data_IF_899651840207
#
_entry.id   IF_899651840207
#
_cell.length_a   1.000
_cell.length_b   1.000
_cell.length_c   1.000
_cell.angle_alpha   90.00
_cell.angle_beta   90.00
_cell.angle_gamma   90.00
#
_symmetry.space_group_name_H-M   'P 1'
#
loop_
_entity.id
_entity.type
_entity.pdbx_description
1 polymer ?
#
# COMPACT_ATOMS: atom_id res chain seq x y z
N UNK A 1 2.97 -14.65 -17.87
CA UNK A 1 1.97 -13.32 -18.07
C UNK A 1 1.65 -14.26 -19.54
N UNK A 2 0.25 -14.22 -19.47
CA UNK A 2 -0.76 -14.94 -20.39
C UNK A 2 -0.58 -13.93 -21.92
N UNK A 3 0.23 -14.22 -23.16
CA UNK A 3 0.29 -13.26 -24.12
C UNK A 3 -0.67 -14.28 -24.55
N UNK A 4 -1.58 -13.79 -25.66
CA UNK A 4 -3.13 -14.58 -26.24
C UNK A 4 -2.60 -14.90 -27.87
N UNK A 5 -1.61 -13.88 -28.59
CA UNK A 5 -1.12 -13.07 -30.05
C UNK A 5 -0.22 -14.31 -29.79
N UNK A 6 0.95 -14.99 -28.64
CA UNK A 6 1.57 -15.73 -29.75
C UNK A 6 0.69 -17.34 -28.96
N UNK A 7 -0.18 -17.45 -29.37
CA UNK A 7 -0.62 -19.06 -28.99
C UNK A 7 -2.42 -19.02 -30.15
N UNK A 8 -1.86 -18.13 -31.26
CA UNK A 8 -2.73 -18.15 -31.96
C UNK A 8 -2.62 -19.35 -33.10
N UNK A 9 -1.96 -20.01 -32.98
CA UNK A 9 -1.59 -21.21 -33.00
C UNK A 9 -1.43 -22.75 -32.05
N UNK A 10 -2.10 -22.39 -30.98
CA UNK A 10 -2.17 -23.19 -29.99
C UNK A 10 -3.25 -23.37 -29.10
N UNK A 11 -4.39 -23.51 -29.42
CA UNK A 11 -6.16 -23.50 -28.69
C UNK A 11 -5.98 -24.15 -27.72
N UNK A 12 -5.36 -24.47 -27.10
CA UNK A 12 -5.21 -25.05 -25.92
C UNK A 12 -5.39 -23.09 -24.74
N UNK A 13 -4.82 -22.82 -25.29
CA UNK A 13 -4.82 -21.90 -24.38
C UNK A 13 -6.08 -20.42 -24.03
N UNK A 14 -6.76 -20.90 -24.68
CA UNK A 14 -8.52 -20.41 -24.55
C UNK A 14 -9.48 -21.17 -23.71
N UNK A 15 -8.67 -22.27 -23.01
CA UNK A 15 -9.59 -22.91 -22.30
C UNK A 15 -9.41 -22.75 -20.92
N UNK A 16 -10.33 -22.00 -19.88
CA UNK A 16 -9.95 -21.12 -18.65
C UNK A 16 -10.37 -22.51 -17.47
N UNK A 17 -10.36 -23.73 -18.20
CA UNK A 17 -10.43 -24.85 -17.21
C UNK A 17 -9.42 -25.71 -17.50
N UNK A 18 -7.97 -25.66 -18.41
CA UNK A 18 -7.01 -26.44 -18.47
C UNK A 18 -6.17 -26.32 -17.20
N UNK A 19 -5.70 -27.23 -16.29
CA UNK A 19 -4.98 -27.22 -15.19
C UNK A 19 -3.84 -27.65 -15.92
N UNK A 20 -2.57 -26.74 -15.56
CA UNK A 20 -1.33 -26.48 -15.79
C UNK A 20 -0.80 -26.70 -17.41
N UNK A 21 -1.63 -26.19 -18.06
CA UNK A 21 -1.78 -26.26 -19.87
C UNK A 21 -1.47 -27.91 -20.42
N UNK A 22 -2.29 -29.00 -19.38
CA UNK A 22 -2.43 -29.74 -19.48
C UNK A 22 -0.83 -30.53 -19.43
N UNK A 23 -0.49 -30.31 -18.15
CA UNK A 23 1.07 -30.72 -18.18
C UNK A 23 1.03 -31.43 -16.74
N UNK A 24 0.33 -31.59 -16.00
CA UNK A 24 -0.05 -32.09 -14.40
C UNK A 24 1.06 -33.12 -14.01
N UNK A 25 2.01 -33.77 -14.44
CA UNK A 25 3.25 -34.39 -14.30
C UNK A 25 4.39 -33.78 -13.89
N UNK A 26 4.62 -32.85 -14.60
CA UNK A 26 6.02 -31.62 -14.61
C UNK A 26 5.44 -30.48 -13.91
N UNK A 27 4.39 -29.82 -13.88
CA UNK A 27 3.64 -28.73 -13.15
C UNK A 27 2.68 -28.89 -12.31
N UNK A 28 2.58 -28.05 -11.44
CA UNK A 28 1.55 -27.72 -9.95
C UNK A 28 0.80 -26.42 -9.87
N UNK A 29 0.22 -26.30 -10.31
CA UNK A 29 -0.94 -25.16 -9.91
C UNK A 29 -1.25 -25.19 -8.50
N UNK A 30 -1.00 -24.65 -7.68
CA UNK A 30 -0.90 -25.25 -6.09
C UNK A 30 -2.35 -23.80 -5.67
N UNK A 31 -2.25 -23.22 -6.12
CA UNK A 31 -3.18 -21.60 -6.23
C UNK A 31 -4.71 -21.86 -6.49
N UNK A 32 -4.21 -22.11 -7.97
CA UNK A 32 -5.53 -21.91 -9.31
C UNK A 32 -6.04 -19.93 -9.17
N UNK A 33 -5.13 -19.40 -7.93
CA UNK A 33 -5.99 -18.10 -7.67
C UNK A 33 -5.68 -16.73 -8.62
N UNK A 34 -4.77 -17.15 -9.18
CA UNK A 34 -4.27 -15.06 -9.92
C UNK A 34 -5.40 -15.40 -11.05
N UNK A 35 -6.31 -15.72 -11.32
CA UNK A 35 -7.39 -15.46 -12.85
C UNK A 35 -8.20 -14.64 -12.07
N UNK A 36 -9.08 -14.53 -10.68
CA UNK A 36 -9.53 -13.90 -9.96
C UNK A 36 -9.41 -12.18 -9.44
N UNK A 37 -8.16 -12.73 -9.24
CA UNK A 37 -7.31 -11.34 -8.98
C UNK A 37 -7.16 -10.84 -9.97
N UNK A 38 -6.45 -11.22 -11.16
CA UNK A 38 -6.11 -11.11 -12.67
C UNK A 38 -7.16 -9.88 -13.16
N UNK A 39 -8.42 -10.57 -12.96
CA UNK A 39 -10.08 -10.19 -13.59
C UNK A 39 -10.78 -8.89 -13.26
N UNK A 40 -10.07 -9.01 -11.54
CA UNK A 40 -10.70 -7.99 -10.74
C UNK A 40 -9.28 -6.42 -10.79
N UNK A 41 -8.34 -6.83 -11.25
CA UNK A 41 -7.40 -5.93 -11.32
C UNK A 41 -7.56 -5.29 -12.88
N UNK A 42 -7.51 -5.89 -13.42
CA UNK A 42 -8.24 -5.25 -15.16
C UNK A 42 -9.72 -4.26 -14.99
N UNK A 43 -10.43 -4.72 -14.31
CA UNK A 43 -11.62 -4.05 -14.29
C UNK A 43 -11.12 -2.42 -13.34
N UNK A 44 -10.29 -2.95 -12.26
CA UNK A 44 -9.84 -2.04 -11.69
C UNK A 44 -9.39 -0.83 -12.03
N UNK A 45 -8.16 -0.95 -13.29
CA UNK A 45 -7.70 -0.15 -14.23
C UNK A 45 -8.32 0.59 -14.66
N UNK A 46 -9.60 -0.07 -15.44
CA UNK A 46 -10.63 0.54 -16.23
C UNK A 46 -10.94 2.11 -15.63
N UNK A 47 -11.45 1.56 -13.69
CA UNK A 47 -11.98 2.19 -13.48
C UNK A 47 -11.37 3.40 -12.79
N UNK A 48 -10.15 2.92 -12.16
CA UNK A 48 -9.27 4.05 -11.83
C UNK A 48 -8.61 5.01 -12.78
N UNK A 49 -8.55 4.56 -14.42
CA UNK A 49 -8.41 5.54 -15.10
C UNK A 49 -9.40 6.40 -15.51
N UNK A 50 -10.70 6.21 -15.05
CA UNK A 50 -11.40 6.74 -15.57
C UNK A 50 -11.57 8.05 -14.66
N UNK A 51 -11.33 7.54 -12.79
CA UNK A 51 -11.78 8.00 -12.12
C UNK A 51 -10.53 9.33 -12.15
N UNK A 52 -9.00 8.92 -12.44
CA UNK A 52 -7.73 9.67 -12.80
C UNK A 52 -8.34 10.45 -13.48
N UNK A 53 -8.64 10.22 -14.77
CA UNK A 53 -9.11 11.34 -15.72
C UNK A 53 -10.43 12.03 -15.25
N UNK A 54 -11.83 11.68 -14.77
CA UNK A 54 -12.41 12.43 -14.17
C UNK A 54 -12.23 13.62 -12.59
N UNK A 55 -11.29 13.02 -11.95
CA UNK A 55 -10.44 14.45 -11.09
C UNK A 55 -9.92 14.93 -11.59
N UNK A 56 -9.06 14.78 -12.40
CA UNK A 56 -7.75 16.00 -13.61
C UNK A 56 -8.76 16.72 -14.33
N UNK A 57 -9.97 16.20 -14.63
CA UNK A 57 -10.74 17.34 -15.33
C UNK A 57 -11.55 18.14 -14.68
N UNK A 58 -11.93 17.85 -13.79
CA UNK A 58 -12.63 18.41 -12.52
C UNK A 58 -11.80 19.65 -11.82
N UNK A 59 -10.53 18.97 -11.59
CA UNK A 59 -9.46 19.87 -10.68
C UNK A 59 -8.96 21.39 -12.45
N UNK A 60 -9.15 20.47 -13.34
CA UNK A 60 -8.56 21.89 -14.09
C UNK A 60 -9.50 22.80 -14.77
N UNK A 61 -10.96 22.19 -14.63
CA UNK A 61 -12.30 23.25 -14.86
C UNK A 61 -12.75 23.78 -13.25
N UNK A 62 -12.40 23.48 -12.31
CA UNK A 62 -12.47 24.40 -11.35
C UNK A 62 -11.56 25.01 -10.99
N UNK A 63 -10.23 25.08 -10.81
CA UNK A 63 -9.15 25.90 -10.77
C UNK A 63 -8.91 27.43 -12.05
N UNK A 64 -9.22 26.88 -13.17
CA UNK A 64 -9.32 27.90 -13.99
C UNK A 64 -10.72 28.75 -13.92
N UNK A 65 -11.48 28.48 -13.13
CA UNK A 65 -13.14 28.69 -13.39
C UNK A 65 -12.92 29.68 -12.10
N UNK A 66 -13.00 29.50 -11.48
CA UNK A 66 -13.48 30.08 -9.95
C UNK A 66 -12.10 30.11 -8.24
N UNK A 67 -10.85 29.96 -9.31
CA UNK A 67 -9.63 30.47 -8.37
C UNK A 67 -8.94 29.17 -7.32
N UNK A 68 -8.38 29.33 -6.62
CA UNK A 68 -7.79 27.72 -5.73
C UNK A 68 -8.42 27.70 -4.44
N UNK A 69 -9.40 28.80 -3.71
CA UNK A 69 -10.08 28.50 -2.80
C UNK A 69 -11.52 27.31 -3.27
N UNK A 70 -11.93 27.56 -4.37
CA UNK A 70 -13.30 26.35 -4.91
C UNK A 70 -12.46 25.28 -5.25
N UNK A 71 -11.47 25.01 -6.13
CA UNK A 71 -10.02 23.88 -6.45
C UNK A 71 -10.02 22.93 -4.82
N UNK A 72 -9.87 23.68 -3.81
CA UNK A 72 -9.45 23.04 -2.42
C UNK A 72 -10.92 22.43 -2.06
N UNK A 73 -11.96 23.12 -1.85
CA UNK A 73 -13.31 22.39 -1.13
C UNK A 73 -13.62 21.03 -2.56
N UNK A 74 -13.78 21.53 -3.37
CA UNK A 74 -13.43 20.55 -4.65
C UNK A 74 -12.50 19.17 -4.31
N UNK A 75 -11.45 19.43 -3.82
CA UNK A 75 -10.68 18.59 -3.55
C UNK A 75 -10.74 17.60 -2.16
N UNK A 76 -11.12 18.52 -1.20
CA UNK A 76 -11.92 17.65 -0.02
C UNK A 76 -13.32 17.18 -0.53
N UNK A 77 -13.98 17.38 -0.92
CA UNK A 77 -15.04 16.99 -1.17
C UNK A 77 -14.83 15.37 -2.09
N UNK A 78 -14.31 15.78 -3.00
CA UNK A 78 -13.19 14.15 -3.90
C UNK A 78 -12.69 13.16 -2.81
N UNK A 79 -12.04 13.19 -1.42
CA UNK A 79 -11.19 13.06 -0.60
C UNK A 79 -12.15 12.36 0.19
N UNK A 80 -13.27 12.80 0.59
CA UNK A 80 -13.99 12.57 1.84
C UNK A 80 -14.96 11.64 0.52
N UNK A 81 -15.31 11.46 -0.53
CA UNK A 81 -16.40 10.60 -1.37
C UNK A 81 -15.31 9.39 -1.29
N UNK A 82 -14.35 9.63 -2.34
CA UNK A 82 -13.11 8.41 -2.28
C UNK A 82 -12.86 7.48 -1.25
N UNK A 83 -12.89 8.26 0.18
CA UNK A 83 -12.91 7.76 1.44
C UNK A 83 -13.83 6.59 1.59
N UNK A 84 -15.27 7.29 1.49
CA UNK A 84 -16.35 6.60 1.84
C UNK A 84 -16.65 5.22 0.65
N UNK A 85 -16.28 5.58 -0.46
CA UNK A 85 -16.33 4.72 -1.76
C UNK A 85 -14.94 3.15 -1.32
N UNK A 86 -13.86 3.48 -0.80
CA UNK A 86 -13.07 2.59 -0.29
C UNK A 86 -13.51 1.99 0.98
N UNK A 87 -13.80 2.61 2.08
CA UNK A 87 -14.70 1.83 3.53
C UNK A 87 -15.39 1.04 2.03
N UNK A 88 -16.53 0.73 1.64
CA UNK A 88 -17.19 -0.06 1.33
C UNK A 88 -16.93 -1.15 0.08
N UNK A 89 -15.86 -1.05 -0.25
CA UNK A 89 -15.07 -1.97 -1.20
C UNK A 89 -13.72 -2.63 -0.44
N UNK A 90 -13.37 -2.11 1.30
CA UNK A 90 -12.70 -2.45 1.60
C UNK A 90 -13.91 -3.98 2.28
N UNK A 91 -14.50 -3.30 2.89
CA UNK A 91 -15.27 -3.84 3.82
C UNK A 91 -16.20 -5.59 2.94
N UNK A 92 -16.61 -5.33 1.76
CA UNK A 92 -16.56 -6.44 1.07
C UNK A 92 -15.60 -7.28 0.75
N UNK A 93 -13.95 -6.79 0.24
CA UNK A 93 -12.97 -7.23 0.07
C UNK A 93 -12.42 -8.21 1.49
N UNK A 94 -13.00 -7.84 2.81
CA UNK A 94 -12.77 -8.44 4.10
C UNK A 94 -13.38 -9.35 4.30
N UNK A 95 -14.60 -9.23 4.03
CA UNK A 95 -15.82 -9.88 4.64
C UNK A 95 -15.90 -11.38 3.45
N UNK A 96 -15.23 -11.06 2.09
CA UNK A 96 -15.40 -12.05 1.10
C UNK A 96 -13.98 -13.21 1.16
N UNK A 97 -12.53 -12.67 2.01
CA UNK A 97 -11.39 -13.16 1.88
C UNK A 97 -11.40 -14.20 1.84
N UNK A 98 -10.55 -15.06 1.12
CA UNK A 98 -10.30 -16.51 0.73
C UNK A 98 -11.27 -17.09 0.05
N UNK A 99 -12.19 -16.51 -1.00
CA UNK A 99 -13.23 -17.24 -1.75
C UNK A 99 -12.55 -16.12 -3.27
N UNK A 100 -13.05 -16.71 -4.21
CA UNK A 100 -12.49 -16.02 -5.45
C UNK A 100 -13.27 -14.84 -6.00
N UNK A 101 -14.40 -14.49 -5.24
CA UNK A 101 -15.05 -13.02 -5.37
C UNK A 101 -13.81 -12.28 -4.11
N UNK A 102 -13.41 -12.43 -3.33
CA UNK A 102 -12.59 -11.62 -2.47
C UNK A 102 -11.37 -12.32 -3.28
N UNK A 103 -10.31 -12.80 -3.65
CA UNK A 103 -9.32 -12.86 -4.35
C UNK A 103 -9.57 -11.20 -5.68
N UNK A 104 -10.82 -11.46 -6.52
CA UNK A 104 -11.60 -10.29 -7.69
C UNK A 104 -11.32 -8.94 -6.76
N UNK A 105 -11.56 -8.78 -5.44
CA UNK A 105 -12.08 -7.58 -5.10
C UNK A 105 -10.91 -7.00 -4.25
N UNK A 106 -9.67 -7.98 -3.79
CA UNK A 106 -8.38 -7.72 -4.11
C UNK A 106 -7.66 -6.92 -5.14
N UNK A 107 -8.33 -8.09 -6.20
CA UNK A 107 -7.42 -7.58 -7.50
C UNK A 107 -7.93 -5.75 -8.01
N UNK A 108 -9.12 -5.85 -7.62
CA UNK A 108 -9.69 -4.91 -7.86
C UNK A 108 -9.40 -3.31 -7.42
N UNK A 109 -9.08 -3.91 -6.20
CA UNK A 109 -8.51 -2.42 -5.42
C UNK A 109 -7.30 -2.07 -5.85
N UNK A 110 -6.57 -2.90 -6.17
CA UNK A 110 -4.86 -3.25 -6.71
C UNK A 110 -5.13 -1.99 -8.00
N UNK A 111 -5.51 -2.93 -9.13
CA UNK A 111 -6.10 -2.16 -10.23
C UNK A 111 -6.65 -0.47 -10.35
N UNK A 112 -7.32 -0.42 -9.44
CA UNK A 112 -7.94 0.87 -9.22
C UNK A 112 -6.83 2.12 -8.70
N UNK A 113 -6.18 1.49 -7.81
CA UNK A 113 -5.02 2.45 -7.70
C UNK A 113 -3.99 2.46 -8.68
N UNK A 114 -3.96 1.09 -9.09
CA UNK A 114 -2.56 1.31 -10.41
C UNK A 114 -3.43 2.59 -11.70
N UNK A 115 -4.55 2.13 -11.78
CA UNK A 115 -5.05 3.65 -13.02
C UNK A 115 -4.67 4.56 -12.28
N UNK A 116 -5.46 5.11 -11.05
CA UNK A 116 -5.43 6.45 -10.53
C UNK A 116 -4.05 6.44 -10.13
N UNK A 117 -2.73 6.21 -10.15
CA UNK A 117 -1.67 6.14 -9.99
C UNK A 117 -0.95 7.00 -11.09
N UNK A 118 -1.68 5.79 -12.52
CA UNK A 118 -1.29 5.87 -13.76
C UNK A 118 -2.09 7.31 -14.35
N UNK A 119 -3.08 7.65 -14.37
CA UNK A 119 -3.60 8.95 -14.49
C UNK A 119 -3.07 10.21 -13.90
N UNK A 120 -2.82 10.60 -12.60
CA UNK A 120 -2.21 11.27 -11.97
C UNK A 120 -1.08 11.46 -11.77
N UNK A 121 -0.20 10.44 -12.03
CA UNK A 121 0.97 10.90 -12.09
C UNK A 121 1.30 11.37 -13.78
N UNK A 122 0.51 10.58 -15.07
CA UNK A 122 0.74 11.23 -15.83
C UNK A 122 -0.03 12.92 -16.29
N UNK A 123 -0.44 13.31 -15.54
CA UNK A 123 -0.94 14.54 -15.37
C UNK A 123 0.08 15.60 -14.71
N UNK A 124 1.21 14.90 -13.53
CA UNK A 124 2.35 15.86 -13.09
C UNK A 124 3.80 15.32 -13.59
N UNK A 125 3.84 14.29 -14.02
CA UNK A 125 5.00 13.76 -14.61
C UNK A 125 5.36 13.62 -16.46
N UNK A 126 4.09 13.45 -16.68
CA UNK A 126 3.93 13.03 -18.03
C UNK A 126 3.66 11.43 -18.02
N UNK A 127 3.50 11.09 -19.68
CA UNK A 127 3.00 10.01 -19.56
C UNK A 127 3.83 8.54 -19.25
N UNK A 128 4.97 8.63 -19.82
CA UNK A 128 6.08 7.57 -19.90
C UNK A 128 6.12 7.56 -18.15
N UNK A 129 6.41 8.25 -17.04
CA UNK A 129 6.43 8.31 -15.63
C UNK A 129 5.07 7.36 -14.89
N UNK A 130 4.21 8.07 -15.41
CA UNK A 130 2.59 7.94 -15.39
C UNK A 130 2.31 6.19 -15.59
N UNK A 131 2.76 5.86 -16.68
CA UNK A 131 2.22 4.78 -17.33
C UNK A 131 3.23 3.69 -16.81
N UNK A 132 4.59 4.24 -16.63
CA UNK A 132 4.97 3.24 -15.61
C UNK A 132 5.11 2.75 -14.39
N UNK A 133 4.62 3.71 -13.29
CA UNK A 133 4.28 3.59 -12.20
C UNK A 133 2.13 2.98 -11.96
N UNK A 134 1.54 2.99 -13.05
CA UNK A 134 0.77 2.12 -13.09
C UNK A 134 1.25 1.01 -13.44
N UNK A 135 1.89 0.81 -14.13
CA UNK A 135 2.52 -0.61 -14.78
C UNK A 135 2.84 -1.22 -13.51
N UNK A 136 3.82 -0.62 -12.75
CA UNK A 136 4.46 -1.18 -11.68
C UNK A 136 3.70 -1.66 -10.27
N UNK A 137 2.84 -0.94 -10.32
CA UNK A 137 1.63 -0.79 -9.10
C UNK A 137 0.74 -2.22 -9.55
N UNK A 138 0.00 -2.21 -10.45
CA UNK A 138 -0.65 -3.46 -11.27
C UNK A 138 -0.09 -4.82 -10.99
N UNK A 139 1.11 -4.65 -11.10
CA UNK A 139 2.08 -6.30 -11.18
C UNK A 139 1.78 -6.90 -9.86
N UNK A 140 1.74 -6.14 -9.23
CA UNK A 140 1.00 -6.75 -7.37
C UNK A 140 -0.35 -7.83 -7.68
N UNK A 141 -0.85 -7.29 -8.39
CA UNK A 141 -2.07 -8.03 -8.94
C UNK A 141 -2.28 -9.74 -8.81
N UNK A 142 -0.74 -10.10 -9.60
CA UNK A 142 0.12 -11.15 -9.84
C UNK A 142 0.55 -11.68 -8.85
N UNK A 143 -0.36 -12.50 -8.22
CA UNK A 143 0.22 -13.44 -6.69
C UNK A 143 1.75 -14.19 -6.89
N UNK A 144 2.32 -14.46 -8.10
CA UNK A 144 3.65 -14.68 -8.06
C UNK A 144 5.02 -13.28 -8.76
N UNK A 145 4.20 -12.64 -8.89
CA UNK A 145 5.07 -11.35 -8.86
C UNK A 145 5.11 -10.47 -7.03
N UNK A 146 4.02 -10.77 -7.16
CA UNK A 146 3.95 -10.27 -5.70
C UNK A 146 4.85 -10.76 -4.56
N UNK A 147 4.95 -11.99 -4.40
CA UNK A 147 5.80 -12.80 -3.80
C UNK A 147 7.21 -12.40 -3.74
N UNK A 148 7.68 -11.97 -4.86
CA UNK A 148 8.99 -11.91 -5.43
C UNK A 148 9.27 -10.66 -4.52
N UNK A 149 10.37 -10.63 -3.89
CA UNK A 149 11.36 -10.04 -3.00
C UNK A 149 12.04 -8.83 -3.86
N UNK A 150 12.22 -8.92 -5.06
CA UNK A 150 12.62 -7.96 -5.61
C UNK A 150 11.87 -6.90 -6.21
N UNK A 151 10.75 -7.78 -6.89
CA UNK A 151 9.59 -6.49 -6.95
C UNK A 151 8.96 -5.78 -6.01
N UNK A 152 9.09 -6.44 -4.56
CA UNK A 152 8.23 -5.82 -3.33
C UNK A 152 9.45 -4.87 -3.26
N UNK A 153 10.55 -4.43 -3.73
CA UNK A 153 11.64 -3.54 -3.45
C UNK A 153 11.30 -2.64 -4.63
N UNK A 154 10.78 -3.20 -5.88
CA UNK A 154 10.70 -2.04 -6.91
C UNK A 154 9.44 -1.22 -6.92
N UNK A 155 8.21 -1.75 -6.06
CA UNK A 155 6.66 -1.51 -5.96
C UNK A 155 7.06 -0.60 -4.24
N UNK A 156 8.24 -0.51 -3.49
CA UNK A 156 7.94 0.42 -2.13
C UNK A 156 8.92 1.22 -2.59
N UNK A 157 9.93 1.15 -3.47
CA UNK A 157 10.76 2.02 -3.91
C UNK A 157 9.90 3.19 -4.84
N UNK A 158 8.83 2.89 -5.57
CA UNK A 158 8.05 3.54 -6.63
C UNK A 158 6.81 4.19 -5.95
N UNK A 159 6.60 3.53 -4.68
CA UNK A 159 5.70 4.20 -3.95
C UNK A 159 5.96 5.74 -3.30
N UNK A 160 7.36 5.94 -3.71
CA UNK A 160 7.63 7.87 -3.54
C UNK A 160 7.22 8.26 -4.25
N UNK A 161 6.90 8.20 -5.67
CA UNK A 161 6.34 8.12 -6.70
C UNK A 161 4.95 8.57 -6.61
N UNK A 162 4.37 7.93 -6.16
CA UNK A 162 2.71 7.48 -6.67
C UNK A 162 2.56 8.47 -5.92
N UNK A 163 1.20 8.87 -6.76
CA UNK A 163 0.16 10.26 -6.29
C UNK A 163 -0.43 9.42 -4.92
N UNK A 164 -0.99 8.13 -4.89
CA UNK A 164 -1.97 7.58 -4.01
C UNK A 164 -1.36 7.22 -2.84
N UNK A 165 -0.26 7.33 -2.44
CA UNK A 165 0.73 6.71 -1.75
C UNK A 165 1.09 8.61 -0.82
N UNK A 166 0.87 9.05 -1.07
CA UNK A 166 1.41 10.73 -0.79
C UNK A 166 0.49 10.82 0.62
N UNK A 167 -0.56 10.53 0.36
CA UNK A 167 -0.88 11.29 1.77
C UNK A 167 -0.89 10.42 2.81
N UNK A 168 -0.40 9.09 3.20
CA UNK A 168 -0.11 8.26 4.10
C UNK A 168 1.91 8.64 4.73
N UNK A 169 2.84 8.61 3.10
CA UNK A 169 3.70 9.16 2.85
C UNK A 169 4.22 10.74 3.57
N UNK A 170 3.19 11.68 3.65
CA UNK A 170 3.45 13.18 3.86
C UNK A 170 3.15 13.38 5.06
N UNK A 171 2.15 12.16 5.77
CA UNK A 171 2.01 12.37 7.07
C UNK A 171 3.22 11.31 7.74
N UNK A 172 3.64 10.26 7.48
CA UNK A 172 4.80 9.94 7.81
C UNK A 172 6.13 10.82 7.68
N UNK A 173 6.57 11.66 6.61
CA UNK A 173 7.46 12.34 6.92
C UNK A 173 7.03 13.52 7.69
N UNK A 174 6.09 14.46 8.43
CA UNK A 174 5.94 15.20 9.16
C UNK A 174 5.85 13.99 10.66
N UNK A 175 5.71 13.37 10.87
CA UNK A 175 6.23 12.63 11.98
C UNK A 175 7.24 12.47 12.03
N UNK A 176 7.99 11.85 10.84
CA UNK A 176 9.71 11.59 10.96
C UNK A 176 10.42 13.18 11.44
N UNK A 177 10.04 14.13 10.51
CA UNK A 177 10.73 15.49 10.80
C UNK A 177 10.78 15.93 12.57
N UNK A 178 9.54 15.51 13.23
CA UNK A 178 8.68 16.01 14.10
C UNK A 178 9.75 15.18 15.12
N UNK A 179 10.25 13.99 15.00
CA UNK A 179 10.91 13.03 15.50
C UNK A 179 12.89 13.59 15.69
N UNK A 180 12.71 13.64 14.20
CA UNK A 180 14.28 14.12 13.71
C UNK A 180 14.53 15.52 14.90
N UNK A 181 13.84 16.51 14.45
CA UNK A 181 13.95 18.00 15.17
C UNK A 181 13.84 17.92 16.73
N UNK A 182 12.75 17.56 17.42
CA UNK A 182 12.84 17.20 18.54
C UNK A 182 14.02 16.27 19.29
N UNK A 183 14.55 14.91 18.48
CA UNK A 183 15.67 14.48 19.22
C UNK A 183 16.78 15.55 19.39
N UNK A 184 17.13 16.12 18.18
CA UNK A 184 18.40 17.00 17.97
C UNK A 184 18.64 18.30 18.59
N UNK A 185 17.34 19.00 19.32
CA UNK A 185 16.60 19.87 20.14
C UNK A 185 17.09 19.12 21.48
N UNK A 186 16.17 18.38 21.94
CA UNK A 186 16.07 18.05 23.64
C UNK A 186 17.26 17.00 23.84
N UNK A 187 18.09 16.03 22.66
CA UNK A 187 18.91 15.06 23.46
C UNK A 187 19.86 15.60 22.66
N UNK A 188 20.47 16.77 21.42
CA UNK A 188 21.67 16.65 20.97
C UNK A 188 22.63 17.83 21.43
N UNK A 189 21.44 18.64 21.62
CA UNK A 189 21.93 19.86 22.16
C UNK A 189 20.70 20.38 23.31
N UNK A 190 20.94 19.68 24.38
CA UNK A 190 20.54 19.56 26.01
C UNK A 190 20.06 20.88 26.53
N UNK A 191 21.13 22.03 26.17
CA UNK A 191 21.24 23.48 26.63
C UNK A 191 20.46 24.36 26.19
N UNK A 192 19.47 23.99 24.80
CA UNK A 192 18.75 24.76 24.65
C UNK A 192 17.30 24.85 25.17
N UNK A 193 16.65 23.66 25.72
CA UNK A 193 15.69 23.32 26.57
C UNK A 193 16.04 23.11 28.09
N UNK A 194 17.50 23.76 28.56
CA UNK A 194 17.49 23.68 30.27
C UNK A 194 17.21 22.52 30.76
N UNK A 195 17.93 21.66 30.30
CA UNK A 195 17.82 20.15 31.18
C UNK A 195 18.39 18.60 30.48
N UNK A 196 18.80 17.76 31.53
CA UNK A 196 19.79 16.28 31.03
C UNK A 196 18.67 15.89 29.94
N UNK A 197 19.25 15.86 28.80
CA UNK A 197 17.84 15.43 27.46
C UNK A 197 17.05 14.44 27.30
N UNK A 198 15.80 15.09 27.08
CA UNK A 198 14.29 14.49 27.28
C UNK A 198 14.76 12.78 26.57
N UNK A 199 14.76 12.04 27.22
CA UNK A 199 14.56 10.43 27.45
C UNK A 199 13.41 10.07 26.22
N UNK A 200 12.35 11.02 26.25
CA UNK A 200 11.05 10.67 25.20
C UNK A 200 10.79 11.11 23.98
N UNK A 201 12.22 12.03 23.78
CA UNK A 201 12.35 12.29 22.47
C UNK A 201 13.47 11.49 21.58
N UNK A 202 14.23 10.45 22.82
CA UNK A 202 15.22 9.78 22.06
C UNK A 202 15.22 8.79 20.58
N UNK A 203 15.98 9.19 19.23
CA UNK A 203 15.70 8.26 19.05
C UNK A 203 16.68 7.31 19.02
N UNK A 204 16.78 6.08 18.57
CA UNK A 204 17.71 5.17 19.03
C UNK A 204 18.30 3.93 18.08
N UNK A 205 16.94 3.84 16.89
CA UNK A 205 17.22 3.50 15.06
C UNK A 205 16.77 4.38 14.17
N UNK A 206 17.66 4.69 13.08
CA UNK A 206 16.94 5.18 12.00
C UNK A 206 17.80 4.00 10.99
N UNK A 207 17.06 3.13 10.11
CA UNK A 207 17.55 2.76 8.25
C UNK A 207 16.56 3.07 7.40
N UNK A 208 17.29 2.31 6.77
CA UNK A 208 16.35 2.28 5.50
C UNK A 208 16.30 1.11 5.23
N UNK A 209 14.92 -0.19 5.37
CA UNK A 209 14.79 -1.24 4.71
C UNK A 209 14.97 -1.38 3.28
N UNK A 210 16.39 -1.73 2.48
CA UNK A 210 16.51 -1.35 1.31
C UNK A 210 15.28 -2.15 -0.16
N UNK A 211 15.14 -3.45 0.90
CA UNK A 211 14.27 -4.74 0.37
C UNK A 211 12.61 -3.84 0.25
N UNK A 212 12.00 -2.95 0.26
CA UNK A 212 11.24 -2.06 0.34
C UNK A 212 10.89 -0.99 0.00
N UNK A 213 12.65 0.02 0.58
CA UNK A 213 12.34 1.67 0.31
C UNK A 213 12.09 2.64 0.96
N UNK A 214 11.55 1.45 2.26
CA UNK A 214 10.77 1.87 3.59
C UNK A 214 11.83 2.44 4.78
N UNK A 215 11.45 3.89 4.97
CA UNK A 215 12.62 4.53 6.61
C UNK A 215 11.61 3.76 7.52
N UNK A 216 12.87 3.15 8.33
CA UNK A 216 12.19 2.39 9.62
C UNK A 216 12.86 3.54 10.74
N UNK A 217 12.11 4.19 11.50
CA UNK A 217 12.69 4.84 12.94
C UNK A 217 12.37 3.79 14.11
N UNK A 218 13.21 3.96 14.86
CA UNK A 218 13.18 3.74 16.35
C UNK A 218 12.58 4.71 17.70
N UNK A 219 11.94 4.75 18.19
CA UNK A 219 11.70 5.96 19.31
C UNK A 219 11.22 7.01 18.71
N UNK A 220 11.72 7.78 19.19
CA UNK A 220 11.20 9.74 19.04
C UNK A 220 10.00 9.89 19.79
N UNK A 221 9.63 10.97 19.60
CA UNK A 221 8.49 11.58 20.16
C UNK A 221 7.42 11.18 20.06
N UNK A 222 7.05 11.01 18.85
CA UNK A 222 6.36 9.60 17.99
C UNK A 222 6.34 9.18 18.18
N UNK A 223 6.15 8.19 18.90
CA UNK A 223 5.76 6.05 19.07
C UNK A 223 4.15 5.95 19.12
N UNK A 224 4.57 3.96 19.22
CA UNK A 224 3.62 3.79 19.13
C UNK A 224 3.11 3.56 20.66
N UNK A 225 2.00 3.41 20.84
CA UNK A 225 1.31 4.00 22.29
C UNK A 225 -0.03 2.67 22.66
N UNK A 226 -0.17 2.42 23.43
CA UNK A 226 -1.30 1.57 24.09
C UNK A 226 -1.03 0.30 23.85
N UNK A 227 0.22 0.08 23.86
CA UNK A 227 1.09 -1.45 23.66
C UNK A 227 1.10 -2.09 22.24
N UNK A 228 1.49 -1.24 21.44
CA UNK A 228 1.78 -1.39 20.11
C UNK A 228 3.14 -1.34 19.83
N UNK A 229 3.60 -2.21 19.91
CA UNK A 229 5.05 -2.45 18.87
C UNK A 229 5.56 -1.52 18.00
N UNK A 230 4.65 -1.45 17.20
CA UNK A 230 4.89 -0.58 15.88
C UNK A 230 3.60 -0.20 15.08
N UNK A 231 3.92 0.86 14.28
CA UNK A 231 3.04 1.56 13.00
C UNK A 231 3.62 1.71 11.87
N UNK A 232 2.77 1.60 10.69
CA UNK A 232 3.42 2.41 9.38
C UNK A 232 2.47 3.46 8.74
N UNK A 233 3.25 4.60 8.48
CA UNK A 233 2.53 5.67 7.45
C UNK A 233 2.71 5.73 6.10
N UNK A 234 3.00 5.04 5.27
CA UNK A 234 3.88 4.68 4.02
C UNK A 234 4.63 4.58 3.75
N UNK A 235 5.96 5.18 3.32
CA UNK A 235 7.63 4.58 3.37
C UNK A 235 8.36 5.02 4.67
N UNK A 236 7.24 5.26 5.60
CA UNK A 236 7.68 5.50 7.18
C UNK A 236 7.21 4.44 7.67
N UNK A 237 8.10 3.70 8.44
CA UNK A 237 7.72 2.44 10.18
C UNK A 237 8.10 3.57 11.10
N UNK A 238 7.46 3.38 12.10
CA UNK A 238 7.50 4.13 13.63
C UNK A 238 7.55 2.68 14.64
N UNK A 239 8.93 2.35 15.20
CA UNK A 239 8.71 1.26 16.39
C UNK A 239 9.21 2.54 17.94
N UNK A 240 8.58 1.18 18.44
CA UNK A 240 9.20 1.31 19.87
C UNK A 240 10.52 1.68 20.27
N UNK A 241 10.80 2.52 21.15
CA UNK A 241 12.29 2.02 21.33
C UNK A 241 12.61 0.59 21.63
N UNK A 242 13.67 0.21 21.18
CA UNK A 242 14.31 -1.11 21.24
C UNK A 242 13.66 -2.14 20.71
N UNK A 243 12.49 -1.40 19.99
CA UNK A 243 11.46 -2.73 18.67
C UNK A 243 12.27 -3.17 17.66
N UNK A 244 13.53 -2.76 17.20
CA UNK A 244 13.84 -2.92 16.16
C UNK A 244 14.59 -3.69 15.82
N UNK A 245 14.57 -4.64 16.86
CA UNK A 245 15.72 -5.54 16.63
C UNK A 245 14.76 -7.02 16.18
N UNK A 246 13.38 -6.95 16.22
CA UNK A 246 12.35 -7.82 15.70
C UNK A 246 12.33 -7.77 14.43
N UNK A 247 12.72 -8.84 13.87
CA UNK A 247 13.17 -8.67 11.67
C UNK A 247 11.70 -9.32 11.98
N UNK A 248 10.97 -9.97 12.19
CA UNK A 248 9.46 -10.40 11.95
C UNK A 248 8.37 -9.06 12.48
N UNK A 249 8.54 -8.19 12.84
CA UNK A 249 8.20 -6.97 13.08
C UNK A 249 8.39 -5.44 12.24
N UNK A 250 9.29 -5.37 11.81
CA UNK A 250 9.75 -4.91 11.00
C UNK A 250 9.42 -5.25 9.30
N UNK A 251 9.43 -6.59 9.42
CA UNK A 251 8.78 -7.11 8.08
C UNK A 251 7.20 -6.88 7.68
N UNK A 252 6.49 -7.03 8.91
CA UNK A 252 5.39 -6.66 9.53
C UNK A 252 4.96 -5.36 8.78
N UNK A 253 5.54 -4.27 9.24
CA UNK A 253 5.10 -3.27 9.17
C UNK A 253 5.75 -2.34 8.28
N UNK A 254 6.55 -3.13 7.31
CA UNK A 254 7.16 -2.65 5.78
C UNK A 254 6.60 -3.36 4.90
N UNK A 255 5.16 -4.55 5.70
CA UNK A 255 4.32 -5.17 4.88
C UNK A 255 2.82 -4.30 4.40
N UNK A 256 2.61 -3.38 5.90
CA UNK A 256 2.16 -2.40 5.94
C UNK A 256 2.52 -0.99 4.61
N UNK A 257 3.80 -0.72 4.58
CA UNK A 257 4.29 0.39 3.30
C UNK A 257 4.02 -0.53 2.01
N UNK A 258 3.84 -1.53 1.66
CA UNK A 258 3.83 -2.58 0.66
C UNK A 258 1.84 -2.22 -0.09
N UNK A 259 1.40 -2.65 1.01
CA UNK A 259 -0.02 -2.17 1.47
C UNK A 259 -0.24 -0.67 0.83
N UNK A 260 0.53 0.50 1.31
CA UNK A 260 -0.06 1.27 0.67
C UNK A 260 0.82 1.71 -0.29
N UNK A 261 1.69 0.99 -0.79
CA UNK A 261 2.01 1.19 -2.51
C UNK A 261 0.95 -0.04 -3.38
N UNK A 262 0.36 -1.12 -2.97
CA UNK A 262 -0.21 -1.63 -3.68
C UNK A 262 -1.69 -1.19 -4.09
N UNK A 263 -2.36 -0.49 -2.45
CA UNK A 263 -3.95 -0.35 -2.55
C UNK A 263 -4.20 0.95 -2.51
N UNK A 264 -2.89 1.67 -1.76
CA UNK A 264 -3.03 3.53 -2.09
C UNK A 264 -3.53 3.86 -0.42
N UNK A 265 -3.38 5.14 -0.42
CA UNK A 265 -3.15 5.43 0.98
C UNK A 265 -4.73 5.78 1.78
N UNK A 266 -5.81 6.01 1.13
CA UNK A 266 -7.26 5.81 1.58
C UNK A 266 -7.53 4.23 2.18
N UNK A 267 -6.78 3.23 1.76
CA UNK A 267 -7.00 1.83 1.99
C UNK A 267 -5.96 1.46 3.38
N UNK A 268 -5.14 1.98 3.07
CA UNK A 268 -4.35 1.93 4.64
C UNK A 268 -5.29 3.04 5.62
N UNK A 269 -5.34 3.92 5.64
CA UNK A 269 -6.23 4.58 6.45
C UNK A 269 -7.54 3.92 7.26
N UNK A 270 -8.72 3.16 6.49
CA UNK A 270 -9.63 2.51 5.84
C UNK A 270 -8.64 1.20 6.72
N UNK A 271 -8.54 0.33 6.80
CA UNK A 271 -7.56 -0.37 7.60
C UNK A 271 -7.29 -0.23 9.05
N UNK A 272 -6.75 0.49 9.10
CA UNK A 272 -6.30 1.47 11.02
C UNK A 272 -7.27 1.47 11.66
N UNK A 273 -8.57 2.15 10.50
CA UNK A 273 -9.96 2.38 11.42
C UNK A 273 -10.56 0.73 11.63
N UNK A 274 -10.07 -0.33 10.78
CA UNK A 274 -10.95 -1.68 10.96
C UNK A 274 -9.66 -2.26 12.07
N UNK A 275 -8.88 -2.05 11.82
CA UNK A 275 -7.78 -2.69 13.21
C UNK A 275 -8.42 -2.32 14.59
N UNK A 276 -8.42 -0.75 14.61
CA UNK A 276 -8.22 -0.05 15.89
C UNK A 276 -10.03 0.32 16.21
N UNK A 277 -10.37 1.47 16.82
CA UNK A 277 -11.43 1.79 17.33
C UNK A 277 -11.75 2.74 16.15
N UNK A 278 -13.34 2.73 15.15
CA UNK A 278 -14.33 1.49 15.98
C UNK A 278 -14.15 0.39 15.36
N UNK A 279 -13.33 -0.54 14.48
CA UNK A 279 -13.73 -1.71 14.16
C UNK A 279 -13.29 -2.54 15.36
N UNK A 280 -12.09 -2.35 15.79
CA UNK A 280 -11.80 -3.41 17.12
C UNK A 280 -11.30 -4.33 16.34
N UNK A 281 -10.84 -4.66 15.19
CA UNK A 281 -10.60 -6.31 14.92
C UNK A 281 -9.21 -6.76 14.78
N UNK A 282 -8.48 -5.78 15.62
CA UNK A 282 -7.03 -5.96 15.57
C UNK A 282 -6.36 -6.96 14.72
N UNK A 283 -5.31 -7.92 14.67
CA UNK A 283 -5.17 -8.95 14.21
C UNK A 283 -6.14 -9.58 13.32
N UNK A 284 -7.12 -9.24 13.29
CA UNK A 284 -8.15 -10.02 12.15
C UNK A 284 -8.48 -9.20 11.19
N UNK A 285 -7.74 -7.78 11.33
CA UNK A 285 -8.16 -6.78 9.93
C UNK A 285 -7.41 -6.94 8.83
N UNK A 286 -7.97 -6.98 7.91
CA UNK A 286 -7.67 -7.18 6.69
C UNK A 286 -6.74 -6.97 6.23
N UNK A 287 -6.39 -5.37 6.33
CA UNK A 287 -5.10 -4.91 6.00
C UNK A 287 -4.02 -5.85 6.93
N UNK A 288 -4.02 -5.98 7.81
CA UNK A 288 -3.28 -6.71 9.26
C UNK A 288 -2.73 -8.00 8.79
N UNK A 289 -3.68 -8.57 8.37
CA UNK A 289 -3.42 -10.05 7.59
C UNK A 289 -3.34 -10.10 6.66
N UNK A 290 -3.06 -9.05 5.03
CA UNK A 290 -1.90 -8.74 4.34
C UNK A 290 -0.63 -8.46 4.18
N UNK A 291 -0.64 -7.41 5.39
CA UNK A 291 0.87 -7.27 6.40
C UNK A 291 1.86 -8.19 6.94
N UNK A 292 1.03 -9.37 7.65
CA UNK A 292 1.28 -10.70 8.25
C UNK A 292 1.38 -11.50 6.97
N UNK A 293 1.26 -11.39 5.77
CA UNK A 293 1.90 -12.44 4.92
C UNK A 293 3.27 -11.81 4.10
N UNK A 294 3.90 -10.94 4.75
CA UNK A 294 5.24 -10.67 4.31
C UNK A 294 6.30 -10.55 5.46
N UNK A 295 5.32 -10.91 6.74
CA UNK A 295 6.50 -11.35 8.06
C UNK A 295 6.18 -12.94 7.82
N UNK A 296 4.95 -13.43 7.71
CA UNK A 296 4.75 -14.92 7.75
C UNK A 296 5.17 -15.64 8.69
N UNK A 297 4.86 -14.65 9.69
CA UNK A 297 5.04 -15.63 11.27
C UNK A 297 3.95 -16.87 11.51
N UNK A 298 4.56 -17.62 12.08
CA UNK A 298 3.75 -18.97 12.44
C UNK A 298 2.80 -18.91 12.56
N UNK A 299 1.39 -19.45 12.58
CA UNK A 299 0.16 -19.24 13.44
C UNK A 299 -0.59 -17.79 13.47
N UNK A 300 0.13 -16.60 12.92
CA UNK A 300 -0.58 -15.67 12.55
C UNK A 300 -1.74 -15.47 11.48
N UNK A 301 -3.15 -15.21 11.57
CA UNK A 301 -3.73 -14.96 10.17
C UNK A 301 -3.41 -14.40 9.20
N UNK A 302 -3.30 -15.11 7.84
CA UNK A 302 -2.62 -14.06 7.26
C UNK A 302 -4.07 -14.40 5.47
N UNK A 303 -3.80 -12.87 4.80
CA UNK A 303 -4.28 -13.37 3.26
C UNK A 303 -3.09 -13.35 2.40
N UNK A 304 -2.98 -14.25 1.66
CA UNK A 304 -1.62 -14.85 0.90
C UNK A 304 -1.13 -13.28 0.00
N UNK A 305 -0.36 -12.82 0.06
CA UNK A 305 -0.55 -11.69 -1.12
C UNK A 305 1.16 -11.18 -1.13
N UNK A 306 2.00 -11.14 -0.06
CA UNK A 306 3.37 -10.99 -0.29
C UNK A 306 4.46 -12.11 0.16
N UNK A 307 3.80 -13.13 0.33
CA UNK A 307 4.40 -14.24 0.97
C UNK A 307 3.91 -15.70 1.54
#
# INVERSE_FOLDING_TARGET
>A
IYQPEKFLNNPKALHPFIYVANDPLNKTDPTGLSFWSVLGGVVGVIVGVIAAVAIVALTVMTAGAFGVFVAVLVGIGLTVGAFGVMVGLYAIASATAGTGFGDFMRGFLIGMNAGLNAGLATAIFGPFVGVSLGVINFLAVFDGVAQNSFYQGVLGWASWLMPMSWLATGVGLIFFVVNVVMHFFTVTIPGWFGGSGWDAARIDHISIDWGTGIIVMGGGLIEPSGGADGFNLGNFVFLREGASGDAGLVRHETGHGLNVAAFGALFHYVGALDENPPGNRGHDAFAERLAESHSNRPGSPTVPLWG
#
